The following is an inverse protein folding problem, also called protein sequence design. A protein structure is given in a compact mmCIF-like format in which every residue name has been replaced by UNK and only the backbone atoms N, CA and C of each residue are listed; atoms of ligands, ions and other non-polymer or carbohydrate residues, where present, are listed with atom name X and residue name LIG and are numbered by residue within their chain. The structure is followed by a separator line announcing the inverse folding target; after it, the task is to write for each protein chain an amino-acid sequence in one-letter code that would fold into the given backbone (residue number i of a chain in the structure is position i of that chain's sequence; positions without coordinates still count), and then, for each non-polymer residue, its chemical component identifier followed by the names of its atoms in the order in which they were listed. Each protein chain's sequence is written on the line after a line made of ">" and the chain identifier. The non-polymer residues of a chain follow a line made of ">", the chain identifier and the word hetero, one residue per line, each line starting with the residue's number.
data_IF_641560865563
#
_entry.id   IF_641560865563
#
_cell.length_a   1.000
_cell.length_b   1.000
_cell.length_c   1.000
_cell.angle_alpha   90.00
_cell.angle_beta   90.00
_cell.angle_gamma   90.00
#
_symmetry.space_group_name_H-M   'P 1'
#
loop_
_entity.id
_entity.type
_entity.pdbx_description
1 polymer ?
#
# COMPACT_ATOMS: atom_id res chain seq x y z
N UNK A 1 -0.21 0.11 -53.55
CA UNK A 1 -0.33 1.68 -53.39
C UNK A 1 0.27 2.43 -52.17
N UNK A 2 1.29 2.87 -53.20
CA UNK A 2 2.71 3.43 -52.41
C UNK A 2 2.64 5.05 -52.67
N UNK A 3 2.46 5.22 -50.59
CA UNK A 3 1.88 6.48 -50.53
C UNK A 3 3.32 7.07 -50.13
N UNK A 4 3.99 7.83 -51.55
CA UNK A 4 5.01 9.19 -51.51
C UNK A 4 4.85 10.00 -50.82
N UNK A 5 4.84 10.35 -49.80
CA UNK A 5 4.63 11.23 -48.81
C UNK A 5 6.07 12.55 -49.02
N UNK A 6 5.65 13.86 -49.75
CA UNK A 6 6.02 14.97 -50.23
C UNK A 6 7.24 15.40 -49.10
N UNK A 7 8.39 15.82 -49.69
CA UNK A 7 8.82 16.85 -49.77
C UNK A 7 9.98 17.52 -48.38
N UNK A 8 10.80 17.48 -47.77
CA UNK A 8 11.66 18.33 -46.86
C UNK A 8 11.76 19.27 -47.63
N UNK A 9 11.39 20.94 -47.60
CA UNK A 9 11.23 22.01 -47.87
C UNK A 9 12.98 22.10 -47.57
N UNK A 10 13.99 22.10 -48.93
CA UNK A 10 15.04 22.77 -49.23
C UNK A 10 15.48 23.90 -48.76
N UNK A 11 16.09 24.44 -48.05
CA UNK A 11 16.72 25.72 -47.72
C UNK A 11 17.28 26.53 -49.12
N UNK A 12 16.95 27.33 -49.33
CA UNK A 12 17.73 28.25 -50.46
C UNK A 12 18.14 29.65 -50.15
N UNK A 13 19.15 30.28 -49.97
CA UNK A 13 20.22 29.78 -49.14
C UNK A 13 20.14 28.40 -47.75
N UNK A 14 21.20 27.86 -47.97
CA UNK A 14 21.32 26.97 -46.51
C UNK A 14 21.34 27.80 -45.08
N UNK A 15 20.91 27.57 -44.08
CA UNK A 15 20.79 28.41 -42.78
C UNK A 15 21.67 27.63 -41.99
N UNK A 16 22.61 28.39 -41.56
CA UNK A 16 23.78 28.48 -40.65
C UNK A 16 22.94 28.12 -39.26
N UNK A 17 23.27 26.65 -38.39
CA UNK A 17 22.72 26.67 -37.40
C UNK A 17 23.75 26.79 -36.31
N UNK A 18 23.76 27.64 -35.10
CA UNK A 18 24.52 27.80 -34.14
C UNK A 18 24.11 27.16 -32.95
N UNK A 19 24.79 26.05 -31.91
CA UNK A 19 24.22 25.58 -30.79
C UNK A 19 25.17 25.34 -30.00
N UNK A 20 24.73 24.90 -28.98
CA UNK A 20 25.50 24.93 -27.86
C UNK A 20 26.02 23.62 -27.50
N UNK A 21 27.44 22.81 -27.48
CA UNK A 21 27.68 21.78 -27.28
C UNK A 21 28.06 21.45 -25.87
N UNK A 22 28.19 20.21 -25.01
CA UNK A 22 28.50 19.72 -24.26
C UNK A 22 30.14 20.25 -23.56
N UNK A 23 30.89 20.70 -22.36
CA UNK A 23 31.59 21.74 -22.67
C UNK A 23 32.66 20.42 -22.59
N UNK A 24 33.86 20.50 -23.64
CA UNK A 24 35.21 20.14 -23.60
C UNK A 24 35.75 19.29 -22.67
N UNK A 25 35.63 18.25 -22.26
CA UNK A 25 36.04 17.31 -20.79
C UNK A 25 37.66 17.91 -20.66
N UNK A 26 38.28 18.14 -21.63
CA UNK A 26 40.02 18.23 -21.48
C UNK A 26 40.12 19.53 -21.46
N UNK A 27 39.29 20.49 -21.74
CA UNK A 27 39.09 22.01 -21.90
C UNK A 27 38.60 22.35 -20.50
N UNK A 28 37.38 22.11 -19.71
CA UNK A 28 37.09 22.40 -18.68
C UNK A 28 37.95 21.80 -17.68
N UNK A 29 38.53 21.11 -17.52
CA UNK A 29 40.01 20.91 -16.69
C UNK A 29 41.34 21.66 -16.88
N UNK A 30 41.37 22.26 -18.08
CA UNK A 30 42.12 23.38 -18.20
C UNK A 30 42.05 24.60 -17.45
N UNK A 31 40.44 25.27 -17.65
CA UNK A 31 40.27 26.55 -17.36
C UNK A 31 39.74 26.51 -15.78
N UNK A 32 39.80 25.17 -14.91
CA UNK A 32 39.50 25.03 -13.70
C UNK A 32 41.07 25.29 -12.77
N UNK A 33 42.26 24.34 -13.60
CA UNK A 33 43.82 24.80 -13.50
C UNK A 33 44.41 26.37 -13.54
N UNK A 34 43.64 27.01 -14.68
CA UNK A 34 44.09 28.27 -14.78
C UNK A 34 43.18 29.14 -13.67
N UNK A 35 42.32 28.73 -13.06
CA UNK A 35 41.65 29.68 -12.27
C UNK A 35 41.77 29.31 -10.70
N UNK A 36 42.75 28.59 -10.42
CA UNK A 36 43.46 27.75 -9.49
C UNK A 36 45.01 28.83 -8.94
N UNK A 37 45.39 29.54 -9.75
CA UNK A 37 46.33 30.44 -9.50
C UNK A 37 45.90 31.33 -8.96
N UNK A 38 45.28 31.65 -7.95
CA UNK A 38 45.73 33.27 -6.52
C UNK A 38 46.61 32.90 -5.48
N UNK A 39 47.77 33.93 -5.77
CA UNK A 39 48.37 33.64 -4.44
C UNK A 39 47.91 33.42 -3.12
N UNK A 40 48.06 32.32 -2.52
CA UNK A 40 47.79 31.80 -0.71
C UNK A 40 48.10 33.46 -0.09
N UNK A 41 47.39 33.56 0.74
CA UNK A 41 47.07 34.11 1.67
C UNK A 41 46.71 33.57 2.78
N UNK A 42 47.23 33.10 3.71
CA UNK A 42 46.87 32.12 4.94
C UNK A 42 45.77 33.12 5.91
N UNK A 43 44.77 32.53 6.19
CA UNK A 43 44.20 32.28 7.35
C UNK A 43 43.07 31.32 7.50
N UNK A 44 43.36 30.90 9.03
CA UNK A 44 42.39 29.47 9.49
C UNK A 44 41.01 30.06 9.57
N UNK A 45 40.11 29.38 9.40
CA UNK A 45 39.30 28.75 10.52
C UNK A 45 37.57 29.12 11.00
N UNK A 46 36.77 28.56 10.30
CA UNK A 46 34.83 29.03 10.97
C UNK A 46 34.29 28.17 10.77
N UNK A 47 34.01 26.86 10.92
CA UNK A 47 33.07 25.97 10.49
C UNK A 47 31.56 26.76 10.73
N UNK A 48 30.47 26.56 9.47
CA UNK A 48 29.18 26.54 9.37
C UNK A 48 28.71 25.62 8.75
N UNK A 49 27.27 24.69 9.65
CA UNK A 49 26.72 23.87 8.67
C UNK A 49 25.91 24.66 8.09
N UNK A 50 25.30 24.29 6.90
CA UNK A 50 23.59 24.22 6.58
C UNK A 50 23.73 24.39 4.54
N UNK A 51 23.54 22.99 4.23
CA UNK A 51 24.29 22.76 2.56
C UNK A 51 22.66 22.78 1.80
N UNK A 52 21.50 23.01 1.76
CA UNK A 52 20.78 23.06 1.10
C UNK A 52 20.94 22.39 -0.42
N UNK A 53 20.10 21.03 -0.14
CA UNK A 53 20.52 20.58 -1.94
C UNK A 53 19.89 20.83 -3.25
N UNK A 54 21.55 20.84 -3.64
CA UNK A 54 21.70 21.55 -4.85
C UNK A 54 21.75 19.83 -5.78
N UNK A 55 21.49 19.71 -7.17
CA UNK A 55 21.71 18.69 -7.66
C UNK A 55 22.79 18.65 -8.01
N UNK A 56 23.31 17.08 -7.89
CA UNK A 56 24.35 17.01 -8.29
C UNK A 56 24.93 16.74 -9.52
N UNK A 57 25.21 17.62 -10.65
CA UNK A 57 26.11 17.42 -12.04
C UNK A 57 27.40 17.26 -11.95
N UNK A 58 28.37 16.37 -12.15
CA UNK A 58 29.18 16.09 -12.94
C UNK A 58 30.03 15.74 -11.17
N UNK A 59 29.84 13.97 -11.39
CA UNK A 59 30.88 13.49 -11.03
C UNK A 59 31.79 12.69 -12.26
N UNK A 60 33.29 13.50 -12.73
CA UNK A 60 34.38 12.70 -13.26
C UNK A 60 35.10 11.94 -11.80
N UNK A 61 35.24 10.54 -11.76
CA UNK A 61 35.99 9.68 -11.53
C UNK A 61 36.65 9.25 -12.80
N UNK A 62 38.13 10.12 -12.58
CA UNK A 62 38.63 9.40 -13.43
C UNK A 62 40.42 9.87 -12.71
N UNK A 63 41.62 8.82 -12.57
CA UNK A 63 42.39 9.10 -11.99
C UNK A 63 43.95 9.63 -13.08
N UNK A 64 44.53 10.58 -12.56
CA UNK A 64 45.42 11.77 -12.91
C UNK A 64 46.48 10.60 -13.79
N UNK A 65 46.33 10.82 -15.28
CA UNK A 65 47.93 10.45 -15.83
C UNK A 65 48.45 11.57 -16.62
N UNK A 66 49.38 12.29 -16.24
CA UNK A 66 49.89 13.13 -17.06
C UNK A 66 50.89 12.54 -18.62
N UNK A 67 50.35 12.81 -19.61
CA UNK A 67 50.57 12.64 -21.07
C UNK A 67 49.47 13.42 -21.92
N UNK A 68 50.31 14.43 -22.54
CA UNK A 68 49.35 14.91 -23.57
C UNK A 68 49.83 14.46 -24.75
N UNK A 69 48.25 14.17 -25.03
CA UNK A 69 48.04 13.02 -26.18
C UNK A 69 46.54 13.24 -26.49
N UNK A 70 46.63 14.35 -27.47
CA UNK A 70 45.21 14.12 -28.15
C UNK A 70 44.20 13.51 -28.12
N UNK A 71 43.27 13.98 -27.16
CA UNK A 71 42.00 13.22 -27.03
C UNK A 71 41.36 13.69 -27.96
N UNK A 72 41.60 12.58 -29.48
CA UNK A 72 40.39 13.36 -30.32
C UNK A 72 38.97 12.85 -29.92
N UNK A 73 38.13 13.59 -29.65
CA UNK A 73 36.74 13.88 -29.44
C UNK A 73 35.99 14.22 -30.97
N UNK A 74 35.45 13.40 -30.96
CA UNK A 74 34.49 13.35 -32.90
C UNK A 74 33.49 13.87 -32.39
N UNK A 75 32.82 14.83 -32.82
CA UNK A 75 31.37 15.58 -32.92
C UNK A 75 30.26 14.86 -34.25
N UNK A 76 30.01 14.47 -33.67
CA UNK A 76 28.78 13.83 -34.54
C UNK A 76 27.21 14.42 -34.56
N UNK A 77 26.39 14.94 -35.52
CA UNK A 77 25.12 15.13 -35.92
C UNK A 77 24.14 14.22 -36.32
N UNK A 78 22.99 13.97 -35.01
CA UNK A 78 21.88 12.59 -35.37
C UNK A 78 21.02 13.82 -35.55
N UNK A 79 19.91 13.09 -36.64
CA UNK A 79 18.59 13.40 -36.58
C UNK A 79 17.46 12.16 -37.13
N UNK A 80 16.64 13.04 -36.47
CA UNK A 80 15.16 12.21 -36.62
C UNK A 80 14.58 11.94 -37.70
N UNK A 81 14.40 11.08 -38.90
CA UNK A 81 14.01 10.81 -39.89
C UNK A 81 13.05 9.98 -39.51
N UNK A 82 11.79 9.71 -40.39
CA UNK A 82 10.68 8.21 -40.77
C UNK A 82 10.41 7.59 -39.37
N UNK A 83 10.62 8.09 -38.35
CA UNK A 83 10.61 7.27 -36.72
C UNK A 83 11.68 6.47 -36.04
N UNK A 84 13.05 7.22 -37.21
CA UNK A 84 14.74 6.82 -36.50
C UNK A 84 15.22 8.06 -36.20
N UNK A 85 16.66 7.87 -35.36
CA UNK A 85 17.06 8.53 -35.29
C UNK A 85 18.40 8.04 -36.07
N UNK A 86 18.61 8.92 -37.60
CA UNK A 86 19.99 9.06 -38.11
C UNK A 86 21.26 9.71 -37.79
N UNK A 87 22.20 8.65 -37.73
CA UNK A 87 23.88 9.39 -37.69
C UNK A 87 24.01 10.19 -39.21
N UNK A 88 24.74 11.25 -38.99
CA UNK A 88 25.35 11.60 -39.98
C UNK A 88 26.91 11.83 -40.24
N UNK A 89 27.49 11.27 -40.61
CA UNK A 89 29.42 11.60 -40.68
C UNK A 89 29.64 12.40 -41.81
N UNK A 90 28.82 12.66 -42.14
CA UNK A 90 29.52 13.69 -43.68
C UNK A 90 29.25 15.21 -43.60
N UNK A 91 28.87 15.54 -41.95
CA UNK A 91 28.52 16.60 -42.19
C UNK A 91 29.63 17.54 -41.21
N UNK A 92 30.14 18.59 -42.03
CA UNK A 92 31.34 19.46 -41.13
C UNK A 92 30.72 20.38 -40.05
N UNK A 93 31.15 20.19 -39.12
CA UNK A 93 30.91 20.84 -37.93
C UNK A 93 31.86 22.19 -37.18
N UNK A 94 31.25 22.86 -37.49
CA UNK A 94 32.76 23.86 -37.52
C UNK A 94 32.38 24.00 -35.65
N UNK A 95 33.53 23.88 -34.85
CA UNK A 95 33.40 24.65 -33.38
C UNK A 95 33.68 26.15 -33.57
N UNK A 96 32.83 26.84 -33.06
CA UNK A 96 32.82 28.36 -32.31
C UNK A 96 33.58 28.60 -31.05
N UNK A 97 34.26 29.57 -30.18
CA UNK A 97 34.19 30.35 -29.01
C UNK A 97 33.10 29.39 -28.02
N UNK A 98 33.78 29.26 -26.89
CA UNK A 98 32.40 29.18 -25.89
C UNK A 98 31.50 27.63 -26.17
N UNK A 99 32.13 26.75 -26.63
CA UNK A 99 31.29 25.52 -27.11
C UNK A 99 30.26 25.76 -27.83
N UNK A 100 30.43 26.61 -29.10
CA UNK A 100 29.36 26.45 -29.60
C UNK A 100 29.64 26.05 -31.17
N UNK A 101 28.62 25.01 -31.82
CA UNK A 101 29.19 24.61 -33.17
C UNK A 101 28.23 24.84 -33.98
N UNK A 102 28.77 25.72 -34.99
CA UNK A 102 28.18 25.91 -36.33
C UNK A 102 28.23 24.41 -37.61
N UNK A 103 26.79 24.75 -37.62
CA UNK A 103 27.29 23.66 -39.53
C UNK A 103 25.50 24.04 -39.75
N UNK A 104 25.38 23.72 -41.47
CA UNK A 104 24.47 24.46 -42.36
C UNK A 104 23.35 23.15 -42.25
N UNK A 105 22.27 23.96 -42.69
CA UNK A 105 21.18 22.96 -42.96
C UNK A 105 20.88 23.14 -44.07
N UNK A 106 20.53 22.09 -45.00
CA UNK A 106 20.45 22.35 -46.30
C UNK A 106 18.73 21.87 -46.42
N UNK A 107 18.53 21.24 -45.41
CA UNK A 107 17.31 20.37 -45.39
C UNK A 107 16.46 20.94 -43.91
N UNK A 108 15.06 21.04 -43.73
CA UNK A 108 14.26 21.40 -42.29
C UNK A 108 13.94 19.88 -41.36
N UNK A 109 15.10 19.97 -40.70
CA UNK A 109 15.06 19.16 -39.51
C UNK A 109 13.99 19.27 -38.24
N UNK A 110 13.32 18.35 -38.13
CA UNK A 110 12.08 18.33 -36.80
C UNK A 110 13.11 18.43 -35.61
N UNK A 111 13.88 17.20 -35.25
CA UNK A 111 14.74 17.18 -34.20
C UNK A 111 15.93 17.38 -34.74
N UNK A 112 16.80 17.01 -34.10
CA UNK A 112 18.51 16.93 -33.97
C UNK A 112 19.36 17.10 -32.86
N UNK A 113 20.14 16.25 -32.23
CA UNK A 113 21.28 16.23 -31.70
C UNK A 113 22.44 16.11 -31.96
N UNK A 114 23.51 17.20 -31.83
CA UNK A 114 24.94 16.95 -31.89
C UNK A 114 25.07 16.25 -30.14
N UNK A 115 26.37 15.23 -30.15
CA UNK A 115 26.55 14.31 -29.41
C UNK A 115 28.21 14.41 -29.81
N UNK A 116 28.87 14.55 -28.32
CA UNK A 116 30.51 14.37 -28.59
C UNK A 116 30.75 13.16 -27.89
N UNK A 117 32.03 12.89 -28.86
CA UNK A 117 31.96 11.69 -28.34
C UNK A 117 33.36 10.68 -28.45
N UNK A 118 33.95 10.49 -27.63
CA UNK A 118 35.40 10.19 -27.49
C UNK A 118 35.96 8.99 -28.79
N UNK A 119 36.94 9.44 -29.76
CA UNK A 119 37.28 8.69 -30.76
C UNK A 119 37.65 6.63 -30.36
N UNK A 120 36.99 6.00 -31.01
CA UNK A 120 37.09 4.81 -30.53
C UNK A 120 36.29 4.08 -30.09
N UNK A 121 35.04 4.94 -29.27
CA UNK A 121 33.82 4.39 -28.51
C UNK A 121 33.09 3.41 -29.71
N UNK A 122 32.87 2.30 -28.52
CA UNK A 122 32.27 1.44 -29.14
C UNK A 122 30.66 1.25 -28.88
N UNK A 123 30.65 2.34 -28.44
CA UNK A 123 29.09 2.68 -28.10
C UNK A 123 28.43 3.45 -29.65
N UNK A 124 27.47 2.69 -30.37
CA UNK A 124 26.77 3.94 -31.27
C UNK A 124 25.82 4.85 -31.03
N UNK A 125 26.58 5.98 -31.64
CA UNK A 125 25.53 7.23 -31.49
C UNK A 125 24.09 7.26 -31.48
N UNK A 126 23.59 6.18 -32.14
CA UNK A 126 21.93 6.12 -32.09
C UNK A 126 21.40 5.08 -30.89
N UNK A 127 21.98 4.38 -30.09
CA UNK A 127 21.95 4.20 -29.38
C UNK A 127 22.03 4.49 -27.69
N UNK A 128 23.09 6.19 -27.95
CA UNK A 128 23.51 7.30 -26.78
C UNK A 128 21.92 7.84 -26.96
N UNK A 129 21.46 8.21 -28.24
CA UNK A 129 20.61 8.96 -28.56
C UNK A 129 19.30 8.16 -28.12
N UNK A 130 18.67 7.06 -28.49
CA UNK A 130 17.91 6.67 -27.22
C UNK A 130 17.79 6.17 -26.01
N UNK A 131 19.07 6.26 -25.54
CA UNK A 131 18.73 6.06 -24.47
C UNK A 131 18.75 7.52 -23.50
N UNK A 132 19.51 8.23 -23.93
CA UNK A 132 19.22 9.61 -23.70
C UNK A 132 17.76 9.75 -24.18
N UNK A 133 17.12 9.97 -24.96
CA UNK A 133 15.68 10.21 -25.22
C UNK A 133 14.78 9.22 -23.86
N UNK A 134 15.03 8.43 -23.89
CA UNK A 134 14.27 7.82 -22.84
C UNK A 134 14.52 8.09 -21.24
N UNK A 135 15.83 8.42 -20.77
CA UNK A 135 16.26 8.85 -19.80
C UNK A 135 15.58 10.59 -19.40
N UNK A 136 15.93 11.26 -20.63
CA UNK A 136 14.76 12.34 -20.52
C UNK A 136 13.14 12.11 -20.48
N UNK A 137 12.51 11.33 -21.00
CA UNK A 137 11.03 10.63 -20.61
C UNK A 137 10.73 10.22 -19.47
N UNK A 138 11.84 9.40 -18.99
CA UNK A 138 11.57 8.94 -17.65
C UNK A 138 11.35 9.86 -16.62
N UNK A 139 10.19 9.83 -15.52
CA UNK A 139 10.35 10.62 -14.26
C UNK A 139 9.91 9.61 -12.97
N UNK A 140 10.53 9.94 -12.40
CA UNK A 140 10.77 9.34 -10.88
C UNK A 140 9.38 9.72 -9.95
N UNK A 141 8.95 8.52 -9.58
CA UNK A 141 7.14 8.32 -9.07
C UNK A 141 6.71 7.87 -7.98
N UNK A 142 6.63 8.30 -7.71
CA UNK A 142 5.73 7.74 -6.05
C UNK A 142 4.15 6.46 -6.26
N UNK A 143 4.34 5.86 -6.04
CA UNK A 143 2.99 5.52 -5.87
C UNK A 143 2.22 5.28 -4.51
N UNK A 144 0.88 5.56 -4.01
CA UNK A 144 0.70 5.71 -2.82
C UNK A 144 -0.94 5.07 -2.73
N UNK A 145 -0.59 4.10 -1.56
CA UNK A 145 -2.13 3.34 -1.18
C UNK A 145 -2.03 4.00 0.62
N UNK A 146 -3.06 4.59 0.48
CA UNK A 146 -4.06 5.06 2.11
C UNK A 146 -5.56 4.39 1.80
N UNK A 147 -5.76 4.33 3.54
CA UNK A 147 -7.01 3.75 4.05
C UNK A 147 -8.18 4.99 4.17
N UNK A 148 -9.17 5.16 4.28
CA UNK A 148 -9.74 6.21 4.53
C UNK A 148 -9.92 6.00 6.37
N UNK A 149 -9.48 7.22 7.07
CA UNK A 149 -10.02 6.81 8.84
C UNK A 149 -11.68 6.50 9.24
N UNK A 150 -12.28 7.27 8.53
CA UNK A 150 -13.92 6.50 9.45
C UNK A 150 -14.20 5.35 8.02
N UNK A 151 -13.88 4.72 7.43
CA UNK A 151 -14.53 3.42 6.88
C UNK A 151 -12.78 3.11 6.49
N UNK A 152 -12.23 1.54 7.40
CA UNK A 152 -10.78 1.30 6.69
C UNK A 152 -11.16 0.36 5.50
N UNK A 153 -12.64 -0.06 5.41
CA UNK A 153 -12.94 -0.56 4.09
C UNK A 153 -12.74 0.42 3.02
N UNK A 154 -12.47 1.84 3.01
CA UNK A 154 -11.97 2.18 1.80
C UNK A 154 -10.62 2.32 1.39
N UNK A 155 -10.15 2.17 0.15
CA UNK A 155 -8.69 2.18 -0.03
C UNK A 155 -8.61 3.40 -0.73
N UNK A 156 -7.71 4.35 -1.16
CA UNK A 156 -7.27 4.96 -2.20
C UNK A 156 -6.26 4.98 -2.83
N UNK A 157 -5.73 4.76 -4.44
CA UNK A 157 -4.34 4.79 -4.84
C UNK A 157 -4.07 6.26 -5.52
N UNK A 158 -2.65 6.43 -5.54
CA UNK A 158 -2.50 7.92 -6.51
C UNK A 158 -0.53 7.30 -7.22
N UNK A 159 -0.27 7.55 -7.88
CA UNK A 159 0.74 7.78 -8.95
C UNK A 159 0.87 8.97 -8.81
N UNK A 160 1.98 9.64 -8.32
CA UNK A 160 2.73 11.26 -8.21
C UNK A 160 3.62 11.06 -8.78
N UNK A 161 4.34 12.19 -9.30
CA UNK A 161 5.94 12.39 -9.69
C UNK A 161 6.47 12.37 -7.89
N UNK A 162 7.87 12.10 -7.92
CA UNK A 162 8.22 11.92 -6.52
C UNK A 162 8.48 12.95 -5.33
N UNK A 163 8.60 14.55 -6.13
CA UNK A 163 8.88 15.72 -5.62
C UNK A 163 7.18 16.15 -4.74
N UNK A 164 6.38 15.29 -5.83
CA UNK A 164 5.02 16.14 -5.17
C UNK A 164 4.46 15.00 -4.39
N UNK A 165 5.14 13.66 -3.57
CA UNK A 165 4.69 12.95 -2.97
C UNK A 165 4.20 13.53 -1.24
N UNK A 166 4.85 13.96 -0.88
CA UNK A 166 4.75 14.78 0.11
C UNK A 166 3.58 15.57 0.27
N UNK A 167 3.70 16.63 -0.55
CA UNK A 167 2.19 17.26 -0.93
C UNK A 167 1.08 16.62 -0.97
N UNK A 168 1.04 14.89 -1.83
CA UNK A 168 0.08 14.76 -2.22
C UNK A 168 -0.13 13.85 -0.83
N UNK A 169 0.27 13.42 0.16
CA UNK A 169 0.42 12.89 0.96
C UNK A 169 -0.78 13.65 2.21
N UNK A 170 -0.17 14.84 2.39
CA UNK A 170 -0.58 15.98 3.23
C UNK A 170 -2.26 15.97 2.71
N UNK A 171 -2.50 16.31 1.84
CA UNK A 171 -3.89 16.35 1.16
C UNK A 171 -4.42 15.47 1.20
N UNK A 172 -4.23 14.01 1.20
CA UNK A 172 -5.12 13.10 1.28
C UNK A 172 -5.51 12.85 2.71
N UNK A 173 -4.18 13.51 4.35
CA UNK A 173 -4.74 13.75 5.05
C UNK A 173 -5.43 14.48 5.62
N UNK A 174 -5.54 15.59 4.99
CA UNK A 174 -6.75 16.69 4.73
C UNK A 174 -8.18 16.03 4.54
N UNK A 175 -8.18 15.10 3.87
CA UNK A 175 -9.52 14.09 3.17
C UNK A 175 -9.49 13.24 4.19
N UNK A 176 -8.91 13.09 5.22
CA UNK A 176 -9.64 11.91 6.08
C UNK A 176 -9.01 10.51 5.28
N UNK A 177 -7.58 10.50 4.67
CA UNK A 177 -7.27 9.46 4.33
C UNK A 177 -5.52 9.23 4.96
N UNK A 178 -5.87 8.26 6.13
CA UNK A 178 -4.30 8.19 6.67
C UNK A 178 -4.38 6.43 6.67
N UNK A 179 -2.68 6.58 7.69
CA UNK A 179 -2.69 5.13 8.12
C UNK A 179 -1.51 4.70 6.86
N UNK A 180 -0.64 3.60 7.56
CA UNK A 180 0.51 2.48 6.52
C UNK A 180 -0.60 2.48 5.42
N UNK A 181 0.09 2.14 4.20
CA UNK A 181 1.74 2.07 4.08
C UNK A 181 2.31 3.46 3.94
N UNK A 182 3.70 3.73 3.95
CA UNK A 182 4.24 4.91 3.50
C UNK A 182 4.28 4.64 1.85
N UNK A 183 4.36 5.64 0.67
CA UNK A 183 4.46 5.63 -0.32
C UNK A 183 6.27 4.96 -1.10
N UNK A 184 5.51 4.38 -2.07
CA UNK A 184 6.70 3.14 -2.50
C UNK A 184 8.03 4.06 -2.72
N UNK A 185 9.32 2.95 -2.80
CA UNK A 185 10.50 3.68 -3.07
C UNK A 185 10.26 4.20 -4.62
N UNK A 186 10.76 5.61 -5.07
CA UNK A 186 10.84 5.94 -6.62
C UNK A 186 10.98 4.57 -7.46
N UNK A 187 9.75 4.66 -8.44
CA UNK A 187 9.61 4.00 -9.52
C UNK A 187 9.84 4.89 -10.66
N UNK A 188 9.98 4.31 -11.83
CA UNK A 188 10.54 4.93 -13.17
C UNK A 188 9.69 4.83 -14.08
N UNK A 189 8.54 6.14 -14.34
CA UNK A 189 7.29 6.03 -15.41
C UNK A 189 7.63 6.93 -16.22
N UNK A 190 7.10 6.78 -17.47
CA UNK A 190 6.94 7.97 -18.57
C UNK A 190 5.83 8.43 -18.65
N UNK A 191 5.29 9.90 -19.00
CA UNK A 191 4.37 10.31 -19.66
C UNK A 191 3.78 9.85 -20.53
N UNK A 192 2.15 9.67 -19.77
CA UNK A 192 0.98 9.00 -20.30
C UNK A 192 1.23 7.16 -19.78
N UNK A 193 1.86 6.50 -18.96
CA UNK A 193 2.04 5.41 -18.54
C UNK A 193 1.13 4.91 -17.99
N UNK A 194 0.19 3.97 -18.58
CA UNK A 194 -0.64 3.04 -17.49
C UNK A 194 0.14 2.20 -16.82
N UNK A 195 -0.21 2.55 -15.09
CA UNK A 195 -0.16 2.11 -13.89
C UNK A 195 -1.28 1.05 -13.60
N UNK A 196 -0.79 -0.24 -13.39
CA UNK A 196 -2.02 -1.02 -13.62
C UNK A 196 -1.62 -1.32 -11.58
N UNK A 197 -2.97 -1.98 -11.27
CA UNK A 197 -2.80 -2.35 -9.63
C UNK A 197 -3.69 -3.39 -9.12
N UNK A 198 -3.44 -4.29 -8.64
CA UNK A 198 -3.69 -5.33 -8.13
C UNK A 198 -3.90 -5.63 -6.60
N UNK A 199 -5.19 -6.22 -5.83
CA UNK A 199 -5.18 -6.92 -4.72
C UNK A 199 -4.41 -8.26 -4.60
N UNK A 200 -3.77 -8.19 -3.53
CA UNK A 200 -3.05 -9.99 -3.27
C UNK A 200 -3.10 -9.51 -1.71
N UNK A 201 -3.16 -11.44 -1.27
CA UNK A 201 -3.62 -12.03 0.07
C UNK A 201 -4.73 -11.80 0.63
N UNK A 202 -5.16 -11.64 2.05
CA UNK A 202 -6.42 -11.90 2.46
C UNK A 202 -7.19 -10.37 2.31
N UNK A 203 -7.04 -10.11 1.56
CA UNK A 203 -7.62 -8.62 0.95
C UNK A 203 -8.03 -8.37 -0.39
N UNK A 204 -9.66 -7.78 -1.04
CA UNK A 204 -10.07 -8.34 -2.18
C UNK A 204 -11.05 -7.17 -1.92
N UNK A 205 -11.07 -6.98 -3.31
CA UNK A 205 -12.57 -5.65 -3.92
C UNK A 205 -13.42 -6.02 -3.34
N UNK A 206 -14.77 -5.14 -2.59
CA UNK A 206 -15.89 -5.63 -2.40
C UNK A 206 -16.87 -5.80 -3.20
N UNK A 207 -16.56 -5.24 -4.67
CA UNK A 207 -17.40 -5.26 -5.49
C UNK A 207 -16.91 -6.21 -6.63
N UNK A 208 -17.63 -7.37 -6.70
CA UNK A 208 -17.26 -8.63 -7.32
C UNK A 208 -17.24 -8.37 -8.87
N UNK A 209 -17.97 -7.31 -9.22
CA UNK A 209 -18.89 -7.34 -10.41
C UNK A 209 -18.07 -6.14 -11.50
N UNK A 210 -17.01 -5.97 -11.04
CA UNK A 210 -16.14 -4.50 -11.77
C UNK A 210 -15.30 -5.81 -12.17
N UNK A 211 -15.14 -6.51 -13.65
CA UNK A 211 -13.85 -7.01 -14.57
C UNK A 211 -13.03 -5.79 -14.90
N UNK A 212 -13.49 -4.63 -14.49
CA UNK A 212 -12.63 -3.66 -14.90
C UNK A 212 -11.11 -3.76 -13.90
N UNK A 213 -9.97 -3.64 -14.83
CA UNK A 213 -8.97 -3.24 -14.51
C UNK A 213 -8.35 -2.40 -13.57
N UNK A 214 -8.02 -2.24 -12.32
CA UNK A 214 -7.49 -1.54 -11.94
C UNK A 214 -6.30 -1.00 -12.35
N UNK A 215 -6.25 0.99 -13.19
CA UNK A 215 -5.48 1.47 -13.25
C UNK A 215 -5.55 2.88 -13.79
N UNK A 216 -4.50 3.44 -13.58
CA UNK A 216 -4.59 5.09 -13.69
C UNK A 216 -3.42 5.54 -14.55
N UNK A 217 -3.55 6.66 -15.63
CA UNK A 217 -2.28 7.03 -16.20
C UNK A 217 -1.57 7.92 -15.13
N UNK A 218 -0.06 7.49 -15.59
CA UNK A 218 0.58 8.41 -14.91
C UNK A 218 1.48 10.11 -15.62
N UNK A 219 1.16 11.31 -14.46
CA UNK A 219 1.21 12.74 -15.57
C UNK A 219 2.08 13.33 -14.46
N UNK A 220 2.75 14.33 -14.67
CA UNK A 220 2.96 15.32 -13.84
C UNK A 220 2.76 15.98 -13.57
N UNK A 221 1.53 16.31 -14.31
CA UNK A 221 0.95 17.91 -13.70
C UNK A 221 -0.40 17.75 -13.34
N UNK A 222 -1.11 16.23 -13.74
CA UNK A 222 -2.55 16.11 -13.53
C UNK A 222 -2.39 14.99 -12.62
N UNK A 223 -2.95 14.83 -11.31
CA UNK A 223 -2.49 13.65 -10.55
C UNK A 223 -4.48 12.70 -10.09
N UNK A 224 -4.19 11.59 -11.16
CA UNK A 224 -5.73 10.82 -10.94
C UNK A 224 -5.73 10.20 -9.28
N UNK A 225 -6.79 9.67 -9.13
CA UNK A 225 -7.13 8.33 -8.05
C UNK A 225 -7.87 7.57 -8.29
N UNK A 226 -7.38 6.31 -7.80
CA UNK A 226 -8.27 5.37 -7.88
C UNK A 226 -8.60 4.99 -6.51
N UNK A 227 -10.07 4.84 -6.27
CA UNK A 227 -11.24 4.62 -4.99
C UNK A 227 -11.84 3.21 -5.11
N UNK A 228 -11.65 2.63 -4.07
CA UNK A 228 -12.81 1.34 -4.42
C UNK A 228 -12.95 0.45 -2.51
N UNK A 229 -13.71 0.25 -2.94
CA UNK A 229 -14.39 -1.11 -1.44
C UNK A 229 -13.31 -2.11 -1.34
N UNK A 230 -12.56 -2.37 0.10
CA UNK A 230 -12.00 -3.72 -0.05
C UNK A 230 -12.81 -4.48 0.84
N UNK A 231 -12.16 -5.80 0.98
CA UNK A 231 -13.08 -7.10 2.22
C UNK A 231 -11.94 -7.71 2.27
N UNK A 232 -11.97 -8.13 3.55
CA UNK A 232 -11.29 -9.95 3.73
C UNK A 232 -11.75 -10.90 2.68
N UNK A 233 -10.75 -11.64 2.27
CA UNK A 233 -11.35 -12.94 1.43
C UNK A 233 -11.71 -13.97 2.21
N UNK A 234 -10.98 -14.68 3.34
CA UNK A 234 -11.05 -15.12 4.42
C UNK A 234 -10.89 -14.93 5.52
N UNK A 235 -12.07 -14.93 6.45
CA UNK A 235 -12.99 -14.46 7.64
C UNK A 235 -11.21 -15.43 9.00
N UNK A 236 -11.11 -16.83 8.35
CA UNK A 236 -10.20 -17.14 9.26
C UNK A 236 -8.48 -17.11 8.76
N UNK A 237 -8.39 -16.18 7.75
CA UNK A 237 -6.98 -15.75 7.88
C UNK A 237 -6.19 -15.07 8.98
N UNK A 238 -4.81 -15.31 8.97
CA UNK A 238 -4.04 -14.28 10.11
C UNK A 238 -4.41 -14.29 11.12
N UNK A 239 -5.35 -15.41 11.53
CA UNK A 239 -5.62 -15.84 12.82
C UNK A 239 -4.84 -15.05 14.23
N UNK A 240 -3.67 -14.83 14.15
CA UNK A 240 -2.40 -14.57 14.91
C UNK A 240 -2.21 -13.18 14.59
N UNK A 241 -3.14 -12.23 14.11
CA UNK A 241 -3.00 -11.10 14.07
C UNK A 241 -4.81 -10.49 14.18
N UNK A 242 -4.51 -9.25 14.85
CA UNK A 242 -5.94 -8.41 14.83
C UNK A 242 -6.28 -7.64 13.82
N UNK A 243 -5.89 -7.68 13.22
CA UNK A 243 -5.85 -7.31 11.61
C UNK A 243 -6.15 -8.19 10.55
N UNK A 244 -6.58 -8.09 9.11
CA UNK A 244 -6.16 -8.68 8.19
C UNK A 244 -5.24 -8.34 7.32
N UNK A 245 -4.41 -8.69 6.76
CA UNK A 245 -2.96 -8.47 5.78
C UNK A 245 -3.47 -8.73 4.32
N UNK A 246 -3.03 -7.72 3.50
CA UNK A 246 -2.86 -7.93 1.89
C UNK A 246 -1.62 -7.29 1.59
N UNK A 247 -2.01 -7.40 0.44
CA UNK A 247 -1.00 -6.69 -0.25
C UNK A 247 -1.34 -5.65 -1.74
N UNK A 248 -0.96 -4.63 -1.86
CA UNK A 248 -0.95 -3.85 -3.24
C UNK A 248 -0.22 -3.96 -3.91
N UNK A 249 0.03 -4.50 -5.03
CA UNK A 249 0.94 -4.60 -6.31
C UNK A 249 0.72 -3.78 -7.31
N UNK A 250 1.56 -2.73 -7.71
CA UNK A 250 1.34 -1.66 -9.07
C UNK A 250 2.64 -2.31 -9.86
N UNK A 251 2.24 -2.11 -11.08
CA UNK A 251 2.75 -2.48 -12.40
C UNK A 251 2.72 -2.02 -13.32
N UNK A 252 3.21 -2.31 -14.14
CA UNK A 252 2.99 -1.66 -16.21
C UNK A 252 3.10 -3.31 -16.86
N UNK A 253 2.31 -3.11 -17.77
CA UNK A 253 2.10 -3.97 -18.98
C UNK A 253 3.12 -2.99 -20.61
N UNK A 254 4.34 -3.48 -20.70
CA UNK A 254 4.54 -3.46 -22.42
C UNK A 254 3.41 -3.69 -23.14
N UNK A 255 3.88 -2.70 -24.08
CA UNK A 255 2.84 -2.41 -25.01
C UNK A 255 3.02 -3.69 -26.53
N UNK A 256 3.71 -4.80 -26.04
CA UNK A 256 4.25 -5.23 -27.31
C UNK A 256 3.00 -6.55 -27.51
N UNK A 257 2.93 -6.63 -28.56
CA UNK A 257 1.79 -7.40 -29.37
C UNK A 257 1.77 -8.84 -29.08
N UNK A 258 2.57 -9.39 -28.56
CA UNK A 258 2.02 -10.69 -28.64
C UNK A 258 2.88 -11.84 -27.25
N UNK A 259 3.28 -11.05 -26.20
CA UNK A 259 2.88 -11.17 -24.58
C UNK A 259 2.92 -10.08 -23.49
N UNK A 260 2.07 -9.48 -23.77
CA UNK A 260 2.30 -8.53 -22.55
C UNK A 260 3.36 -8.66 -21.23
N UNK A 261 4.47 -8.45 -20.98
CA UNK A 261 5.21 -8.60 -19.92
C UNK A 261 4.66 -7.46 -18.77
N UNK A 262 3.96 -8.24 -18.15
CA UNK A 262 4.13 -7.57 -17.13
C UNK A 262 5.41 -7.19 -16.12
N UNK A 263 5.54 -5.94 -15.71
CA UNK A 263 6.59 -5.54 -14.95
C UNK A 263 6.69 -5.00 -13.38
N UNK A 264 6.26 -5.39 -12.65
CA UNK A 264 6.50 -5.34 -10.99
C UNK A 264 6.87 -4.08 -10.63
N UNK A 265 6.37 -3.30 -10.18
CA UNK A 265 7.02 -1.62 -9.79
C UNK A 265 7.24 -1.52 -8.24
N UNK A 266 5.85 -2.06 -7.60
CA UNK A 266 6.44 -1.71 -6.27
C UNK A 266 5.39 -2.66 -5.35
N UNK A 267 5.13 -3.38 -4.28
CA UNK A 267 4.32 -3.97 -2.84
C UNK A 267 3.88 -3.21 -1.94
N UNK A 268 2.98 -2.65 -1.72
CA UNK A 268 2.48 -1.58 -0.32
C UNK A 268 1.90 -2.85 0.01
N UNK A 269 1.91 -2.52 1.68
CA UNK A 269 1.42 -3.36 2.28
C UNK A 269 -0.33 -2.53 2.92
N UNK A 270 -1.23 -3.26 2.92
CA UNK A 270 -2.63 -3.19 3.55
C UNK A 270 -2.95 -4.02 4.08
N UNK A 271 -3.80 -2.65 5.61
CA UNK A 271 -4.34 -3.63 6.37
C UNK A 271 -5.71 -3.66 6.75
N UNK A 272 -6.49 -4.35 6.84
CA UNK A 272 -8.01 -4.24 7.40
C UNK A 272 -7.95 -4.67 8.82
N UNK A 273 -8.93 -3.83 10.07
CA UNK A 273 -9.51 -3.92 11.30
C UNK A 273 -9.94 -4.94 11.03
N UNK A 274 -10.19 -6.41 11.92
CA UNK A 274 -10.97 -7.08 12.06
C UNK A 274 -11.95 -6.55 13.35
N UNK A 275 -13.14 -6.76 13.13
CA UNK A 275 -14.37 -6.82 13.77
C UNK A 275 -14.22 -7.40 14.83
N UNK A 276 -14.29 -6.83 16.75
CA UNK A 276 -14.26 -7.59 17.76
C UNK A 276 -15.27 -8.38 17.64
N UNK A 277 -14.83 -9.41 18.03
CA UNK A 277 -15.37 -10.82 17.90
C UNK A 277 -16.12 -10.75 19.39
N UNK A 278 -17.22 -10.68 19.49
CA UNK A 278 -18.07 -10.93 20.67
C UNK A 278 -17.42 -11.66 21.07
N UNK A 279 -17.04 -11.28 22.75
CA UNK A 279 -16.46 -12.50 23.88
C UNK A 279 -17.07 -13.86 23.91
N UNK A 280 -16.21 -14.63 23.54
CA UNK A 280 -16.72 -15.91 23.46
C UNK A 280 -17.88 -16.00 24.74
N UNK A 281 -19.06 -16.07 24.09
CA UNK A 281 -20.02 -16.47 25.89
C UNK A 281 -19.36 -17.60 26.47
N UNK A 282 -19.45 -17.46 27.65
CA UNK A 282 -19.47 -18.74 28.46
C UNK A 282 -19.84 -19.93 27.99
N UNK A 283 -19.03 -21.17 27.70
CA UNK A 283 -19.74 -22.32 27.15
C UNK A 283 -20.95 -23.07 28.01
N UNK A 284 -21.99 -21.94 29.18
CA UNK A 284 -23.32 -22.46 29.11
C UNK A 284 -23.91 -21.93 28.52
N UNK A 285 -24.16 -21.15 27.49
CA UNK A 285 -24.41 -20.46 26.67
C UNK A 285 -24.95 -21.25 25.43
N UNK A 286 -23.86 -22.43 25.17
CA UNK A 286 -23.90 -23.16 23.86
C UNK A 286 -24.49 -24.39 24.32
N UNK A 287 -24.90 -24.68 25.58
CA UNK A 287 -26.08 -25.80 26.20
C UNK A 287 -27.15 -25.68 25.52
N UNK A 288 -27.85 -26.60 24.19
CA UNK A 288 -28.58 -26.42 23.35
C UNK A 288 -29.94 -26.79 24.90
N UNK A 289 -30.61 -25.66 24.71
CA UNK A 289 -31.85 -26.27 25.80
C UNK A 289 -32.38 -27.06 25.11
N UNK A 290 -31.67 -28.16 26.48
CA UNK A 290 -33.03 -29.56 26.32
C UNK A 290 -34.13 -29.11 27.01
N UNK A 291 -35.23 -29.06 25.64
CA UNK A 291 -36.81 -28.83 26.32
C UNK A 291 -37.33 -30.13 26.68
N UNK A 292 -36.99 -30.03 28.49
CA UNK A 292 -37.49 -31.09 29.29
C UNK A 292 -39.39 -30.74 29.15
N UNK A 293 -39.99 -31.45 28.94
CA UNK A 293 -41.98 -31.04 28.89
C UNK A 293 -42.08 -31.34 30.65
N UNK A 294 -42.58 -30.42 31.24
CA UNK A 294 -43.38 -30.62 33.28
C UNK A 294 -42.48 -29.75 33.84
N UNK A 295 -42.38 -29.53 35.20
CA UNK A 295 -42.04 -28.37 35.92
C UNK A 295 -41.30 -27.77 36.31
N UNK A 296 -40.30 -28.88 35.75
CA UNK A 296 -38.88 -28.48 35.60
C UNK A 296 -38.03 -28.17 33.90
N UNK A 297 -38.87 -28.12 33.11
CA UNK A 297 -38.60 -27.82 31.97
C UNK A 297 -38.29 -26.10 32.27
N UNK A 298 -37.56 -25.79 31.07
CA UNK A 298 -36.88 -24.06 30.26
C UNK A 298 -37.57 -23.22 31.56
N UNK A 299 -39.21 -23.27 31.17
CA UNK A 299 -40.40 -22.04 31.39
C UNK A 299 -40.50 -22.39 32.88
N UNK A 300 -40.89 -23.74 34.04
CA UNK A 300 -40.73 -23.87 35.32
C UNK A 300 -39.41 -23.06 35.56
N UNK A 301 -38.32 -23.55 35.15
CA UNK A 301 -36.98 -23.69 35.55
C UNK A 301 -36.62 -21.73 35.56
N UNK A 302 -37.59 -20.85 34.85
CA UNK A 302 -37.20 -19.45 34.44
C UNK A 302 -38.24 -19.32 35.15
N UNK A 303 -39.38 -19.11 36.01
CA UNK A 303 -40.44 -19.03 36.67
C UNK A 303 -39.61 -19.07 38.10
N UNK A 304 -39.35 -20.20 38.36
CA UNK A 304 -38.71 -20.17 39.75
C UNK A 304 -37.51 -19.39 40.00
N UNK A 305 -36.76 -19.34 38.80
CA UNK A 305 -35.58 -18.31 39.19
C UNK A 305 -35.57 -17.16 39.23
N UNK A 306 -37.00 -16.26 38.68
CA UNK A 306 -37.64 -14.93 38.61
C UNK A 306 -37.90 -14.91 40.63
N UNK A 307 -38.75 -16.23 40.90
CA UNK A 307 -38.84 -15.67 41.97
C UNK A 307 -38.06 -16.21 43.48
N UNK A 308 -36.99 -17.18 42.96
CA UNK A 308 -36.04 -17.17 43.71
C UNK A 308 -35.01 -16.10 44.33
N UNK A 309 -34.78 -15.05 43.53
CA UNK A 309 -34.20 -13.43 43.93
C UNK A 309 -32.67 -13.99 44.29
N UNK A 310 -32.19 -13.04 45.23
CA UNK A 310 -30.84 -13.42 46.12
C UNK A 310 -30.89 -14.80 46.75
N UNK A 311 -32.04 -15.67 46.59
CA UNK A 311 -31.64 -16.46 48.03
C UNK A 311 -31.45 -18.16 47.12
N UNK A 312 -30.80 -17.58 45.78
CA UNK A 312 -30.44 -18.77 45.18
C UNK A 312 -28.99 -19.35 45.41
N UNK A 313 -28.21 -18.91 46.12
CA UNK A 313 -26.73 -18.77 46.08
C UNK A 313 -27.15 -20.08 47.97
N UNK A 314 -28.07 -19.59 48.78
CA UNK A 314 -28.46 -20.74 49.32
C UNK A 314 -29.18 -22.05 48.87
N UNK A 315 -30.38 -21.62 48.31
CA UNK A 315 -30.65 -23.02 47.66
C UNK A 315 -29.47 -23.73 46.61
N UNK A 316 -28.97 -23.13 46.18
CA UNK A 316 -27.34 -23.92 45.59
C UNK A 316 -26.53 -24.92 46.46
N UNK A 317 -26.35 -24.37 47.71
CA UNK A 317 -25.79 -24.79 48.94
C UNK A 317 -26.39 -26.31 49.25
N UNK A 318 -27.70 -25.81 49.72
CA UNK A 318 -29.06 -27.11 50.24
C UNK A 318 -29.27 -28.26 48.77
N UNK A 319 -28.80 -28.00 47.69
CA UNK A 319 -28.36 -28.65 46.42
C UNK A 319 -27.21 -29.37 45.97
N UNK A 320 -26.65 -28.95 46.88
CA UNK A 320 -25.15 -29.57 47.23
C UNK A 320 -24.48 -29.33 45.51
N UNK A 321 -24.59 -28.26 45.19
CA UNK A 321 -24.00 -27.82 43.84
C UNK A 321 -22.64 -27.22 44.52
N UNK A 322 -21.33 -27.27 43.63
CA UNK A 322 -19.77 -27.32 43.89
C UNK A 322 -19.94 -25.78 44.39
N UNK A 323 -19.56 -24.90 45.23
CA UNK A 323 -18.78 -24.11 45.80
C UNK A 323 -18.35 -23.54 44.02
N UNK A 324 -17.28 -23.61 43.67
CA UNK A 324 -16.53 -23.37 42.47
C UNK A 324 -17.56 -23.46 41.77
N UNK A 325 -18.51 -23.93 41.31
CA UNK A 325 -19.91 -23.84 40.16
C UNK A 325 -20.51 -22.38 40.39
N UNK A 326 -20.93 -22.23 41.75
CA UNK A 326 -21.48 -21.45 42.06
C UNK A 326 -20.78 -19.71 41.70
N UNK A 327 -19.22 -19.89 42.19
CA UNK A 327 -18.60 -18.45 42.15
C UNK A 327 -18.07 -18.55 40.95
N UNK A 328 -18.23 -19.30 39.65
CA UNK A 328 -18.17 -19.30 38.57
C UNK A 328 -19.58 -18.42 37.78
N UNK A 329 -20.79 -18.85 38.51
CA UNK A 329 -22.04 -18.16 37.64
C UNK A 329 -21.99 -17.06 37.90
N UNK A 330 -21.96 -16.82 39.56
CA UNK A 330 -21.63 -15.02 39.87
C UNK A 330 -20.58 -14.42 39.07
N UNK A 331 -19.68 -14.82 38.82
CA UNK A 331 -18.76 -14.17 37.44
C UNK A 331 -19.05 -13.96 36.39
N UNK A 332 -19.89 -14.98 35.75
CA UNK A 332 -20.28 -14.79 34.41
C UNK A 332 -21.69 -14.32 33.98
N UNK A 333 -22.49 -13.54 35.05
CA UNK A 333 -23.45 -13.12 35.24
C UNK A 333 -23.51 -11.70 36.24
N UNK A 334 -22.55 -11.06 36.42
CA UNK A 334 -22.62 -10.07 37.15
C UNK A 334 -23.67 -8.93 37.23
N UNK A 335 -24.41 -9.31 38.49
CA UNK A 335 -25.83 -8.34 38.76
C UNK A 335 -26.79 -8.70 38.22
N UNK A 336 -26.77 -9.67 37.19
CA UNK A 336 -28.21 -10.64 36.59
C UNK A 336 -28.19 -11.30 37.63
N UNK A 337 -29.21 -11.30 38.83
CA UNK A 337 -29.79 -12.77 39.72
C UNK A 337 -30.71 -13.31 39.15
N UNK A 338 -31.06 -13.35 38.13
CA UNK A 338 -31.78 -14.22 37.19
C UNK A 338 -31.66 -15.02 36.99
N UNK A 339 -30.59 -14.75 35.97
CA UNK A 339 -29.37 -15.58 35.37
C UNK A 339 -28.57 -16.06 35.82
N UNK A 340 -28.25 -15.57 36.93
CA UNK A 340 -27.72 -16.72 38.40
C UNK A 340 -28.00 -18.01 38.79
N UNK A 341 -29.43 -17.65 39.27
CA UNK A 341 -30.73 -18.60 39.55
C UNK A 341 -30.27 -19.29 38.59
N UNK A 342 -30.90 -19.41 37.19
CA UNK A 342 -31.29 -20.05 35.93
C UNK A 342 -30.46 -20.76 35.90
N UNK A 343 -29.25 -20.19 35.93
CA UNK A 343 -27.74 -21.34 35.32
C UNK A 343 -27.30 -22.09 36.44
N UNK A 344 -27.72 -21.79 37.66
CA UNK A 344 -27.60 -22.98 38.53
C UNK A 344 -29.04 -24.08 38.71
N UNK A 345 -29.88 -23.20 38.64
CA UNK A 345 -31.35 -24.59 38.47
C UNK A 345 -30.86 -25.52 37.35
N UNK A 346 -30.63 -24.97 36.03
CA UNK A 346 -30.29 -25.28 35.29
C UNK A 346 -29.15 -26.82 35.45
N UNK A 347 -28.26 -25.66 35.68
CA UNK A 347 -27.08 -26.92 35.65
C UNK A 347 -27.22 -28.17 36.69
N UNK A 348 -27.88 -27.98 38.17
CA UNK A 348 -28.06 -28.88 39.10
C UNK A 348 -29.30 -29.88 38.57
N UNK A 349 -30.07 -29.21 37.54
CA UNK A 349 -30.67 -30.11 37.22
C UNK A 349 -30.50 -31.49 36.37
N UNK A 350 -29.31 -30.87 35.35
CA UNK A 350 -28.54 -31.84 34.39
C UNK A 350 -27.46 -32.97 35.10
N UNK A 351 -26.90 -32.06 36.27
CA UNK A 351 -25.90 -32.93 36.90
C UNK A 351 -26.62 -34.33 37.61
N UNK A 352 -28.00 -34.27 37.75
CA UNK A 352 -28.67 -34.83 38.26
C UNK A 352 -29.33 -36.59 37.31
N UNK A 353 -29.04 -37.86 37.70
CA UNK A 353 -29.24 -38.51 36.93
C UNK A 353 -30.93 -38.62 36.52
N UNK A 354 -31.02 -39.17 34.93
CA UNK A 354 -32.36 -38.80 34.80
C UNK A 354 -33.82 -39.76 35.54
N UNK A 355 -33.28 -41.04 36.46
CA UNK A 355 -33.96 -41.84 37.33
C UNK A 355 -34.37 -40.64 38.51
N UNK A 356 -33.81 -39.96 39.29
CA UNK A 356 -34.11 -39.29 40.39
C UNK A 356 -34.66 -38.34 40.17
N UNK A 357 -35.82 -38.16 41.32
CA UNK A 357 -36.87 -37.37 41.76
C UNK A 357 -36.44 -36.01 41.81
N UNK A 358 -36.30 -35.52 41.24
CA UNK A 358 -35.48 -34.31 40.71
C UNK A 358 -36.17 -33.35 41.28
N UNK A 359 -37.58 -33.58 41.36
CA UNK A 359 -38.66 -32.56 41.69
C UNK A 359 -38.88 -32.51 43.29
N UNK A 360 -38.64 -33.90 44.07
CA UNK A 360 -38.73 -34.08 45.63
C UNK A 360 -37.33 -33.52 45.85
N UNK A 361 -36.26 -33.50 45.39
CA UNK A 361 -34.90 -32.87 45.66
C UNK A 361 -34.99 -31.31 45.53
N UNK A 362 -35.83 -30.48 44.69
CA UNK A 362 -36.00 -29.34 44.60
C UNK A 362 -37.23 -28.55 45.95
N UNK A 363 -37.90 -29.48 45.96
CA UNK A 363 -38.78 -29.56 46.81
C UNK A 363 -38.13 -29.43 48.43
N UNK A 364 -37.43 -30.05 48.67
CA UNK A 364 -36.55 -30.16 49.90
C UNK A 364 -35.22 -29.39 50.21
N UNK A 365 -35.23 -28.82 49.06
CA UNK A 365 -34.19 -28.27 48.90
C UNK A 365 -34.67 -26.52 49.66
N UNK A 366 -35.59 -25.74 48.60
CA UNK A 366 -36.58 -25.31 48.41
C UNK A 366 -37.40 -24.58 50.10
N UNK A 367 -37.65 -25.78 51.08
CA UNK A 367 -38.24 -25.79 52.35
C UNK A 367 -37.40 -25.72 53.30
N UNK A 368 -35.84 -26.40 52.99
CA UNK A 368 -35.27 -25.60 53.62
C UNK A 368 -34.06 -24.06 53.70
N UNK A 369 -34.58 -24.04 52.96
CA UNK A 369 -34.03 -22.36 52.23
C UNK A 369 -34.87 -21.29 52.57
N UNK A 370 -35.63 -21.53 53.55
CA UNK A 370 -36.68 -20.70 53.73
C UNK A 370 -37.97 -20.21 52.51
N UNK A 371 -37.37 -20.92 51.80
CA UNK A 371 -38.53 -20.40 50.31
C UNK A 371 -39.65 -21.61 50.15
N UNK A 372 -40.25 -21.96 51.31
CA UNK A 372 -41.91 -23.00 51.40
C UNK A 372 -42.38 -22.54 50.58
N UNK A 373 -42.56 -21.09 49.92
CA UNK A 373 -43.84 -20.77 49.28
C UNK A 373 -43.63 -20.98 47.42
N UNK A 374 -41.90 -21.29 47.31
CA UNK A 374 -42.02 -21.69 46.01
C UNK A 374 -41.97 -23.57 46.16
N UNK A 375 -41.54 -23.84 47.19
CA UNK A 375 -41.77 -25.63 47.15
C UNK A 375 -43.65 -25.95 47.29
N UNK A 376 -44.79 -25.53 48.04
CA UNK A 376 -45.68 -25.34 47.49
C UNK A 376 -46.10 -25.39 45.90
N UNK A 377 -45.24 -24.07 45.23
CA UNK A 377 -46.36 -23.63 44.38
C UNK A 377 -45.15 -24.62 43.13
N UNK A 378 -44.30 -25.41 43.48
CA UNK A 378 -43.85 -27.13 42.69
C UNK A 378 -44.23 -27.28 42.98
N UNK A 379 -45.16 -28.41 44.27
CA UNK A 379 -45.87 -29.32 44.70
C UNK A 379 -47.16 -28.82 43.56
N UNK A 380 -48.17 -28.18 43.21
CA UNK A 380 -49.24 -27.92 42.79
C UNK A 380 -48.77 -27.80 41.27
N UNK A 381 -47.87 -27.78 40.57
CA UNK A 381 -47.35 -27.57 39.70
C UNK A 381 -46.84 -29.36 38.96
N UNK A 382 -46.31 -30.04 40.15
CA UNK A 382 -46.53 -31.86 39.81
C UNK A 382 -47.92 -32.52 40.19
N UNK A 383 -49.13 -31.46 40.21
CA UNK A 383 -50.15 -32.43 40.92
C UNK A 383 -51.43 -31.79 39.90
N UNK A 384 -51.20 -31.28 39.00
CA UNK A 384 -51.54 -30.93 37.87
C UNK A 384 -51.33 -31.70 36.59
#
# INVERSE_FOLDING_TARGET
>A
MSHSVNIHKRYSPPITVTVPVPPNPSRAAAEETNTSRRPKTAFESGRSHDAASRPMSAFSLGTRSSSAQDDDDTLRLVTWEEGGWLVHDDVELTERKGDLVAFELKVVLQRFIILRLKTGSHQSPDKVVRALEKSLRTKRAACIARHRTDDPGSLVFKCVPASDSAQTLRALEDSGYVGPPDPSSDVMLTEGQLVYMRLLGNITRAEESSEEELRLPFHCHVHKSVRLKVKEQDEFANHSYDEYRGQVEFYVRENNEHDGKETSLCKLPVSLPKKERPRPRPPSSYRKLIEVPGPLGTDGLNHLAREMGEDWDVVAGYLKVKHSRVQAIKRNYPGDIKQQAFDMLYTWRNSMPRHADKVGVLYKALRKSDRGDLAEKLRAQTAA
#
